data_IF_959772882479
#
_entry.id   IF_959772882479
#
_cell.length_a   1.000
_cell.length_b   1.000
_cell.length_c   1.000
_cell.angle_alpha   90.00
_cell.angle_beta   90.00
_cell.angle_gamma   90.00
#
_symmetry.space_group_name_H-M   'P 1'
#
loop_
_entity.id
_entity.type
_entity.pdbx_description
1 polymer ?
2 non-polymer ?
3 non-polymer ?
4 non-polymer ?
5 non-polymer ?
6 water ?
#
# COMPACT_ATOMS: atom_id res chain seq x y z
N UNK A 1 13.17 -15.51 15.11
CA UNK A 1 13.77 -14.14 15.01
C UNK A 1 13.29 -13.30 16.18
N UNK A 2 14.21 -12.61 16.84
CA UNK A 2 13.83 -11.77 17.97
C UNK A 2 13.19 -10.47 17.47
N UNK A 3 11.97 -10.21 17.90
CA UNK A 3 11.27 -9.00 17.49
C UNK A 3 11.73 -7.87 18.41
N UNK A 4 12.59 -7.03 17.86
CA UNK A 4 13.18 -5.91 18.57
C UNK A 4 12.86 -4.61 17.83
N UNK A 5 12.48 -3.58 18.58
CA UNK A 5 12.16 -2.30 17.96
C UNK A 5 13.29 -1.74 17.12
N UNK A 6 12.93 -1.19 15.96
CA UNK A 6 13.92 -0.58 15.09
C UNK A 6 14.57 -1.49 14.05
N UNK A 7 14.42 -2.81 14.22
CA UNK A 7 15.03 -3.74 13.28
C UNK A 7 14.31 -3.77 11.94
N UNK A 8 15.07 -4.04 10.89
CA UNK A 8 14.52 -4.08 9.55
C UNK A 8 13.69 -5.34 9.28
N UNK A 9 12.68 -5.18 8.41
CA UNK A 9 11.85 -6.29 7.98
C UNK A 9 11.52 -5.95 6.54
N UNK A 10 11.26 -6.96 5.71
CA UNK A 10 10.96 -6.70 4.31
C UNK A 10 9.61 -7.21 3.88
N UNK A 11 9.03 -6.52 2.90
CA UNK A 11 7.71 -6.86 2.38
C UNK A 11 7.58 -6.29 0.97
N UNK A 12 8.66 -6.34 0.21
CA UNK A 12 8.66 -5.75 -1.12
C UNK A 12 9.10 -4.32 -0.87
N UNK A 13 10.18 -4.22 -0.11
CA UNK A 13 10.74 -2.94 0.28
C UNK A 13 11.21 -3.13 1.71
N UNK A 14 11.61 -2.06 2.38
CA UNK A 14 12.06 -2.21 3.76
C UNK A 14 11.46 -1.18 4.71
N UNK A 15 11.14 -1.64 5.92
CA UNK A 15 10.60 -0.79 6.96
C UNK A 15 11.23 -1.27 8.27
N UNK A 16 10.85 -0.64 9.39
CA UNK A 16 11.42 -1.00 10.68
C UNK A 16 10.35 -1.39 11.70
N UNK A 17 10.71 -2.31 12.59
CA UNK A 17 9.81 -2.78 13.64
C UNK A 17 9.53 -1.65 14.62
N UNK A 18 8.26 -1.53 15.02
CA UNK A 18 7.88 -0.51 15.99
C UNK A 18 8.10 -1.07 17.38
N UNK A 19 7.15 -1.88 17.84
CA UNK A 19 7.26 -2.49 19.16
C UNK A 19 6.65 -3.88 19.16
N UNK A 20 7.32 -4.81 19.83
CA UNK A 20 6.81 -6.16 19.92
C UNK A 20 5.51 -6.09 20.71
N UNK A 21 4.50 -6.83 20.26
CA UNK A 21 3.20 -6.84 20.94
C UNK A 21 2.45 -8.13 20.61
N UNK A 22 1.44 -8.44 21.41
CA UNK A 22 0.62 -9.63 21.19
C UNK A 22 -0.81 -9.17 20.93
N UNK A 23 -1.55 -9.90 20.10
CA UNK A 23 -2.93 -9.52 19.83
C UNK A 23 -3.87 -10.16 20.84
N UNK A 24 -5.17 -9.91 20.67
CA UNK A 24 -6.18 -10.45 21.57
C UNK A 24 -6.16 -11.97 21.73
N UNK A 25 -5.67 -12.67 20.71
CA UNK A 25 -5.60 -14.13 20.77
C UNK A 25 -4.28 -14.60 21.38
N UNK A 26 -3.45 -13.66 21.81
CA UNK A 26 -2.17 -14.02 22.41
C UNK A 26 -1.11 -14.36 21.39
N UNK A 27 -1.35 -13.98 20.14
CA UNK A 27 -0.42 -14.26 19.06
C UNK A 27 0.62 -13.13 18.98
N UNK A 28 1.91 -13.50 18.84
CA UNK A 28 3.02 -12.55 18.75
C UNK A 28 3.09 -11.78 17.44
N UNK A 29 3.57 -10.54 17.52
CA UNK A 29 3.70 -9.71 16.35
C UNK A 29 4.32 -8.39 16.75
N UNK A 30 4.07 -7.34 15.98
CA UNK A 30 4.61 -6.03 16.31
C UNK A 30 3.85 -4.91 15.61
N UNK A 31 3.77 -3.75 16.25
CA UNK A 31 3.11 -2.62 15.64
C UNK A 31 4.15 -1.91 14.79
N UNK A 32 3.67 -1.26 13.72
CA UNK A 32 4.55 -0.56 12.81
C UNK A 32 3.68 0.45 12.05
N UNK A 33 4.22 1.05 10.99
CA UNK A 33 3.44 2.02 10.21
C UNK A 33 2.59 1.32 9.17
N UNK A 34 1.38 1.84 8.98
CA UNK A 34 0.47 1.26 7.99
C UNK A 34 0.90 1.45 6.55
N UNK A 35 1.70 2.46 6.28
CA UNK A 35 2.12 2.67 4.89
C UNK A 35 3.15 1.63 4.47
N UNK A 36 3.64 0.86 5.43
CA UNK A 36 4.63 -0.18 5.15
C UNK A 36 3.98 -1.40 4.50
N UNK A 37 2.67 -1.55 4.65
CA UNK A 37 2.01 -2.70 4.07
C UNK A 37 0.50 -2.71 4.19
N UNK A 38 -0.15 -3.17 3.13
CA UNK A 38 -1.61 -3.28 3.10
C UNK A 38 -1.99 -4.56 3.83
N UNK A 39 -3.23 -4.64 4.29
CA UNK A 39 -3.67 -5.85 4.99
C UNK A 39 -3.40 -7.05 4.10
N UNK A 40 -2.84 -8.11 4.69
CA UNK A 40 -2.54 -9.31 3.95
C UNK A 40 -1.11 -9.38 3.45
N UNK A 41 -0.39 -8.26 3.53
CA UNK A 41 0.99 -8.23 3.07
C UNK A 41 1.91 -9.08 3.92
N UNK A 42 2.73 -9.87 3.25
CA UNK A 42 3.67 -10.77 3.89
C UNK A 42 4.95 -10.06 4.32
N UNK A 43 5.45 -10.47 5.48
CA UNK A 43 6.66 -9.88 6.05
C UNK A 43 7.73 -10.91 6.35
N UNK A 44 8.98 -10.51 6.20
CA UNK A 44 10.13 -11.36 6.50
C UNK A 44 11.10 -10.58 7.37
N UNK A 45 11.52 -11.20 8.46
CA UNK A 45 12.49 -10.60 9.37
C UNK A 45 13.35 -11.75 9.90
N UNK A 46 14.58 -11.82 9.43
CA UNK A 46 15.45 -12.91 9.84
C UNK A 46 14.77 -14.18 9.36
N UNK A 47 14.71 -15.19 10.22
CA UNK A 47 14.07 -16.45 9.86
C UNK A 47 12.59 -16.37 10.23
N UNK A 48 12.15 -15.16 10.57
CA UNK A 48 10.75 -14.97 10.95
C UNK A 48 9.87 -14.57 9.80
N UNK A 49 8.60 -14.94 9.88
CA UNK A 49 7.63 -14.62 8.84
C UNK A 49 6.35 -14.10 9.48
N UNK A 50 5.73 -13.09 8.86
CA UNK A 50 4.51 -12.54 9.41
C UNK A 50 3.62 -11.97 8.35
N UNK A 51 2.49 -11.41 8.76
CA UNK A 51 1.53 -10.83 7.84
C UNK A 51 0.85 -9.63 8.47
N UNK A 52 0.59 -8.61 7.66
CA UNK A 52 -0.10 -7.42 8.17
C UNK A 52 -1.53 -7.83 8.49
N UNK A 53 -1.85 -7.92 9.78
CA UNK A 53 -3.18 -8.30 10.23
C UNK A 53 -4.10 -7.09 10.24
N UNK A 54 -3.55 -5.96 10.63
CA UNK A 54 -4.29 -4.70 10.68
C UNK A 54 -3.43 -3.64 10.00
N UNK A 55 -4.08 -2.73 9.28
CA UNK A 55 -3.35 -1.65 8.61
C UNK A 55 -4.29 -0.55 8.18
N UNK A 56 -3.93 0.68 8.54
CA UNK A 56 -4.71 1.85 8.17
C UNK A 56 -3.77 2.98 7.76
N UNK A 57 -3.86 3.35 6.49
CA UNK A 57 -3.06 4.42 5.90
C UNK A 57 -3.65 4.71 4.53
N UNK A 58 -3.90 5.99 4.20
CA UNK A 58 -3.70 7.22 4.97
C UNK A 58 -4.71 7.36 6.10
N UNK A 59 -5.00 8.59 6.51
CA UNK A 59 -5.94 8.83 7.61
C UNK A 59 -5.13 8.68 8.87
N UNK A 60 -4.74 7.44 9.16
CA UNK A 60 -3.88 7.13 10.28
C UNK A 60 -2.68 6.55 9.57
N UNK A 61 -1.70 6.04 10.32
CA UNK A 61 -0.55 5.40 9.70
C UNK A 61 -0.12 4.37 10.73
N UNK A 62 -0.98 3.36 10.87
CA UNK A 62 -0.77 2.32 11.87
C UNK A 62 -0.97 0.92 11.34
N UNK A 63 -0.28 -0.04 11.95
CA UNK A 63 -0.42 -1.41 11.52
C UNK A 63 0.09 -2.39 12.56
N UNK A 64 -0.40 -3.62 12.47
CA UNK A 64 0.03 -4.68 13.37
C UNK A 64 0.36 -5.87 12.50
N UNK A 65 1.59 -6.36 12.62
CA UNK A 65 2.02 -7.51 11.87
C UNK A 65 1.99 -8.70 12.81
N UNK A 66 1.27 -9.75 12.42
CA UNK A 66 1.15 -10.96 13.23
C UNK A 66 2.16 -11.99 12.73
N UNK A 67 2.93 -12.54 13.67
CA UNK A 67 3.92 -13.54 13.27
C UNK A 67 3.25 -14.86 12.93
N UNK A 68 3.70 -15.49 11.84
CA UNK A 68 3.14 -16.76 11.44
C UNK A 68 4.18 -17.86 11.70
N UNK A 69 5.45 -17.45 11.79
CA UNK A 69 6.51 -18.39 12.08
C UNK A 69 7.78 -17.73 12.61
N UNK A 70 8.35 -18.33 13.64
CA UNK A 70 9.58 -17.86 14.26
C UNK A 70 9.61 -16.42 14.75
N UNK A 71 8.61 -16.03 15.52
CA UNK A 71 8.56 -14.68 16.08
C UNK A 71 8.80 -14.83 17.58
N UNK A 72 9.92 -14.29 18.07
CA UNK A 72 10.22 -14.33 19.49
C UNK A 72 10.19 -12.88 19.98
N UNK A 73 9.23 -12.57 20.83
CA UNK A 73 9.09 -11.20 21.32
C UNK A 73 10.10 -10.80 22.38
N UNK A 74 10.41 -9.51 22.42
CA UNK A 74 11.33 -8.95 23.40
C UNK A 74 10.73 -7.60 23.80
N UNK A 75 11.26 -7.00 24.86
CA UNK A 75 10.78 -5.70 25.28
C UNK A 75 11.93 -4.73 25.01
N UNK A 76 12.64 -4.98 23.92
CA UNK A 76 13.78 -4.16 23.54
C UNK A 76 13.61 -3.32 22.28
N UNK A 77 14.44 -2.28 22.19
CA UNK A 77 14.51 -1.37 21.06
C UNK A 77 16.00 -1.14 20.82
N UNK A 78 16.47 -1.41 19.61
CA UNK A 78 17.88 -1.22 19.30
C UNK A 78 18.31 0.24 19.27
N UNK A 79 19.47 0.53 19.82
CA UNK A 79 20.00 1.89 19.83
C UNK A 79 21.13 2.02 18.81
N UNK A 80 21.26 1.00 17.96
CA UNK A 80 22.26 0.98 16.90
C UNK A 80 23.60 1.66 17.23
N UNK A 81 23.88 2.75 16.54
CA UNK A 81 25.13 3.52 16.71
C UNK A 81 25.45 3.90 18.16
N UNK A 82 24.43 4.11 18.97
CA UNK A 82 24.67 4.47 20.37
C UNK A 82 24.92 3.23 21.21
N UNK A 83 24.74 2.06 20.60
CA UNK A 83 24.96 0.80 21.27
C UNK A 83 23.89 0.28 22.21
N UNK A 84 23.83 -1.04 22.31
CA UNK A 84 22.88 -1.67 23.20
C UNK A 84 21.42 -1.51 22.85
N UNK A 85 20.57 -1.57 23.88
CA UNK A 85 19.13 -1.45 23.69
C UNK A 85 18.44 -0.63 24.75
N UNK A 86 17.25 -0.13 24.41
CA UNK A 86 16.43 0.59 25.35
C UNK A 86 15.42 -0.48 25.74
N UNK A 87 14.89 -0.41 26.94
CA UNK A 87 13.92 -1.40 27.38
C UNK A 87 12.53 -0.77 27.42
N UNK A 88 11.51 -1.56 27.10
CA UNK A 88 10.13 -1.08 27.10
C UNK A 88 9.44 -1.61 28.34
N UNK A 89 8.98 -0.70 29.20
CA UNK A 89 8.30 -1.09 30.43
C UNK A 89 6.83 -0.66 30.39
N UNK A 90 6.46 0.11 29.38
CA UNK A 90 5.09 0.56 29.25
C UNK A 90 4.94 1.58 28.14
N UNK A 91 3.81 2.25 28.08
CA UNK A 91 3.57 3.26 27.07
C UNK A 91 2.94 4.53 27.62
N UNK A 92 3.37 4.96 28.80
CA UNK A 92 2.83 6.18 29.38
C UNK A 92 3.27 7.32 28.45
N UNK A 93 2.31 8.17 28.09
CA UNK A 93 2.58 9.27 27.19
C UNK A 93 3.52 10.31 27.78
N UNK A 94 4.53 10.68 27.02
CA UNK A 94 5.51 11.67 27.45
C UNK A 94 4.95 13.06 27.14
N UNK A 95 5.24 14.04 28.00
CA UNK A 95 4.74 15.41 27.80
C UNK A 95 5.42 16.13 26.64
N UNK A 96 4.74 17.14 26.10
CA UNK A 96 5.30 17.95 25.04
C UNK A 96 6.57 18.53 25.68
N UNK A 97 7.65 18.60 24.92
CA UNK A 97 8.89 19.13 25.46
C UNK A 97 9.82 18.03 25.93
N UNK A 98 9.28 16.83 26.11
CA UNK A 98 10.07 15.69 26.55
C UNK A 98 11.05 15.23 25.47
N UNK A 99 12.16 14.64 25.89
CA UNK A 99 13.11 14.13 24.92
C UNK A 99 12.49 12.84 24.40
N UNK A 100 12.83 12.46 23.18
CA UNK A 100 12.31 11.22 22.60
C UNK A 100 13.37 10.75 21.59
N UNK A 101 13.47 9.44 21.40
CA UNK A 101 14.44 8.91 20.46
C UNK A 101 13.76 7.97 19.49
N UNK A 102 14.31 7.90 18.28
CA UNK A 102 13.77 7.05 17.23
C UNK A 102 14.78 5.98 16.83
N UNK A 103 14.28 4.78 16.54
CA UNK A 103 15.14 3.69 16.12
C UNK A 103 14.66 3.25 14.74
N UNK A 104 15.56 3.28 13.75
CA UNK A 104 15.20 2.90 12.39
C UNK A 104 16.30 2.08 11.75
N UNK A 105 15.95 1.20 10.81
CA UNK A 105 16.94 0.35 10.16
C UNK A 105 17.86 1.02 9.14
N UNK A 106 17.53 2.25 8.72
CA UNK A 106 18.39 2.94 7.75
C UNK A 106 19.42 3.84 8.42
N UNK A 107 18.95 4.74 9.27
CA UNK A 107 19.83 5.70 9.94
C UNK A 107 20.25 5.32 11.35
N UNK A 108 19.46 4.46 12.00
CA UNK A 108 19.82 4.07 13.35
C UNK A 108 19.03 4.76 14.45
N UNK A 109 19.75 5.18 15.48
CA UNK A 109 19.18 5.81 16.66
C UNK A 109 19.44 7.31 16.76
N UNK A 110 18.39 8.11 16.67
CA UNK A 110 18.49 9.56 16.76
C UNK A 110 17.50 10.09 17.79
N UNK A 111 17.87 11.16 18.49
CA UNK A 111 16.98 11.71 19.50
C UNK A 111 16.65 13.18 19.27
N UNK A 112 15.53 13.60 19.86
CA UNK A 112 15.11 14.96 19.72
C UNK A 112 14.07 15.31 20.77
N UNK A 113 13.15 16.20 20.41
CA UNK A 113 12.11 16.67 21.30
C UNK A 113 10.70 16.48 20.74
N UNK A 114 9.74 16.16 21.61
CA UNK A 114 8.35 16.02 21.20
C UNK A 114 7.86 17.47 21.13
N UNK A 115 7.54 17.92 19.92
CA UNK A 115 7.13 19.31 19.70
C UNK A 115 5.64 19.62 19.75
N UNK A 116 4.82 18.75 19.16
CA UNK A 116 3.39 19.00 19.15
C UNK A 116 2.62 17.75 18.77
N UNK A 117 1.38 17.67 19.25
CA UNK A 117 0.52 16.53 18.94
C UNK A 117 -0.66 17.00 18.09
N UNK A 118 -1.48 16.04 17.66
CA UNK A 118 -2.66 16.34 16.86
C UNK A 118 -2.28 17.04 15.55
N UNK A 119 -1.23 16.56 14.90
CA UNK A 119 -0.78 17.16 13.65
C UNK A 119 -1.29 16.40 12.42
N UNK A 120 -1.60 17.15 11.38
CA UNK A 120 -2.04 16.56 10.12
C UNK A 120 -0.96 16.87 9.11
N UNK A 121 -0.53 15.85 8.37
CA UNK A 121 0.50 16.03 7.36
C UNK A 121 0.02 15.49 6.02
N UNK A 122 0.57 16.02 4.94
CA UNK A 122 0.22 15.56 3.62
C UNK A 122 1.36 14.76 3.01
N UNK A 123 1.06 13.51 2.67
CA UNK A 123 2.03 12.62 2.05
C UNK A 123 1.59 12.47 0.60
N UNK A 124 2.44 11.91 -0.26
CA UNK A 124 2.04 11.77 -1.65
C UNK A 124 0.77 10.91 -1.80
N UNK A 125 0.55 10.02 -0.84
CA UNK A 125 -0.62 9.14 -0.88
C UNK A 125 -1.87 9.72 -0.22
N UNK A 126 -1.72 10.85 0.46
CA UNK A 126 -2.87 11.45 1.12
C UNK A 126 -2.52 12.05 2.46
N UNK A 127 -3.53 12.49 3.19
CA UNK A 127 -3.31 13.11 4.49
C UNK A 127 -3.45 12.14 5.64
N UNK A 128 -2.64 12.35 6.67
CA UNK A 128 -2.66 11.53 7.87
C UNK A 128 -2.79 12.51 9.05
N UNK A 129 -3.76 12.25 9.92
CA UNK A 129 -3.98 13.12 11.07
C UNK A 129 -3.59 12.49 12.40
N UNK A 130 -3.73 13.28 13.47
CA UNK A 130 -3.43 12.84 14.84
C UNK A 130 -1.97 12.49 15.11
N UNK A 131 -1.08 12.88 14.20
CA UNK A 131 0.34 12.58 14.38
C UNK A 131 1.03 13.50 15.36
N UNK A 132 2.19 13.06 15.83
CA UNK A 132 2.97 13.84 16.77
C UNK A 132 4.28 14.25 16.09
N UNK A 133 4.56 15.55 16.13
CA UNK A 133 5.76 16.10 15.51
C UNK A 133 6.95 16.11 16.45
N UNK A 134 8.13 15.79 15.92
CA UNK A 134 9.35 15.79 16.73
C UNK A 134 10.48 16.40 15.90
N UNK A 135 11.57 16.76 16.57
CA UNK A 135 12.72 17.36 15.90
C UNK A 135 13.74 16.33 15.47
N UNK A 136 13.33 15.06 15.48
CA UNK A 136 14.23 13.97 15.07
C UNK A 136 14.20 13.80 13.56
N UNK A 137 15.35 13.42 12.99
CA UNK A 137 15.46 13.20 11.55
C UNK A 137 15.14 11.74 11.24
N UNK A 138 14.84 11.46 9.98
CA UNK A 138 14.54 10.09 9.55
C UNK A 138 14.74 9.97 8.04
N UNK A 139 14.95 8.75 7.56
CA UNK A 139 15.15 8.52 6.13
C UNK A 139 14.41 7.26 5.69
N UNK A 140 14.11 7.15 4.38
CA UNK A 140 13.40 5.97 3.87
C UNK A 140 14.01 4.69 4.43
N UNK A 141 13.15 3.83 4.97
CA UNK A 141 13.59 2.59 5.56
C UNK A 141 13.36 2.63 7.06
N UNK A 142 13.40 3.84 7.63
CA UNK A 142 13.20 4.03 9.06
C UNK A 142 11.70 3.93 9.42
N UNK A 143 10.84 4.04 8.42
CA UNK A 143 9.38 3.97 8.60
C UNK A 143 8.95 2.81 9.49
N UNK A 144 8.00 3.10 10.38
CA UNK A 144 7.48 2.08 11.28
C UNK A 144 8.32 1.90 12.53
N UNK A 145 9.52 2.48 12.52
CA UNK A 145 10.43 2.38 13.64
C UNK A 145 9.92 2.93 14.96
N UNK A 146 10.59 2.53 16.03
CA UNK A 146 10.22 2.95 17.38
C UNK A 146 10.56 4.38 17.76
N UNK A 147 9.61 5.04 18.44
CA UNK A 147 9.83 6.36 19.04
C UNK A 147 9.59 6.02 20.50
N UNK A 148 10.59 6.25 21.31
CA UNK A 148 10.52 5.91 22.72
C UNK A 148 11.15 6.99 23.60
N UNK A 149 10.54 7.23 24.76
CA UNK A 149 11.06 8.20 25.72
C UNK A 149 11.41 7.43 26.99
N UNK A 150 12.71 7.32 27.27
CA UNK A 150 13.12 6.58 28.45
C UNK A 150 12.76 5.12 28.23
N UNK A 151 11.85 4.60 29.04
CA UNK A 151 11.41 3.21 28.92
C UNK A 151 9.95 3.15 28.49
N UNK A 152 9.39 4.30 28.08
CA UNK A 152 7.99 4.36 27.67
C UNK A 152 7.81 4.49 26.17
N UNK A 153 7.15 3.49 25.56
CA UNK A 153 6.90 3.51 24.13
C UNK A 153 5.97 4.66 23.80
N UNK A 154 6.29 5.41 22.74
CA UNK A 154 5.48 6.56 22.35
C UNK A 154 4.74 6.38 21.03
N UNK A 155 5.43 5.85 20.01
CA UNK A 155 4.78 5.65 18.73
C UNK A 155 5.66 5.04 17.67
N UNK A 156 5.19 5.06 16.43
CA UNK A 156 5.94 4.50 15.30
C UNK A 156 6.13 5.55 14.21
N UNK A 157 7.33 5.58 13.65
CA UNK A 157 7.70 6.54 12.61
C UNK A 157 6.77 6.53 11.40
N UNK A 158 6.20 7.69 11.09
CA UNK A 158 5.26 7.81 9.98
C UNK A 158 5.86 8.50 8.75
N UNK A 159 6.59 9.57 8.97
CA UNK A 159 7.20 10.29 7.86
C UNK A 159 7.75 11.62 8.31
N UNK A 160 8.16 12.45 7.36
CA UNK A 160 8.70 13.75 7.72
C UNK A 160 9.44 14.41 6.60
N UNK A 161 10.29 15.37 6.94
CA UNK A 161 11.06 16.12 5.96
C UNK A 161 12.54 16.13 6.33
N UNK A 162 13.38 16.41 5.34
CA UNK A 162 14.81 16.45 5.58
C UNK A 162 15.43 15.08 5.65
N UNK A 163 16.61 15.00 6.25
CA UNK A 163 17.33 13.75 6.40
C UNK A 163 18.23 13.84 7.63
N UNK A 164 18.96 12.79 7.93
CA UNK A 164 19.82 12.78 9.10
C UNK A 164 21.21 13.35 8.89
N UNK A 165 21.46 13.85 7.69
CA UNK A 165 22.75 14.44 7.39
C UNK A 165 22.69 15.92 7.73
N UNK A 166 21.62 16.57 7.29
CA UNK A 166 21.44 18.00 7.53
C UNK A 166 20.35 18.27 8.58
N UNK A 167 19.64 17.22 8.97
CA UNK A 167 18.60 17.37 9.97
C UNK A 167 17.21 17.39 9.35
N UNK A 168 16.18 17.27 10.19
CA UNK A 168 14.83 17.28 9.68
C UNK A 168 13.77 17.22 10.75
N UNK A 169 12.53 16.95 10.33
CA UNK A 169 11.39 16.85 11.24
C UNK A 169 10.72 15.51 10.96
N UNK A 170 10.36 14.79 12.01
CA UNK A 170 9.72 13.50 11.84
C UNK A 170 8.46 13.38 12.66
N UNK A 171 7.42 12.83 12.06
CA UNK A 171 6.14 12.65 12.74
C UNK A 171 5.94 11.17 13.03
N UNK A 172 5.24 10.87 14.12
CA UNK A 172 4.97 9.48 14.45
C UNK A 172 3.52 9.24 14.81
N UNK A 173 3.08 8.01 14.58
CA UNK A 173 1.73 7.57 14.88
C UNK A 173 1.78 7.11 16.34
N UNK A 174 0.93 7.69 17.18
CA UNK A 174 0.90 7.33 18.60
C UNK A 174 0.64 5.84 18.76
N UNK A 175 1.31 5.23 19.73
CA UNK A 175 1.15 3.79 19.95
C UNK A 175 -0.11 3.40 20.71
N UNK A 176 -0.50 4.18 21.71
CA UNK A 176 -1.68 3.83 22.49
C UNK A 176 -2.96 3.66 21.69
N UNK A 177 -3.20 4.52 20.69
CA UNK A 177 -4.43 4.35 19.91
C UNK A 177 -4.49 2.98 19.24
N UNK A 178 -3.32 2.43 18.88
CA UNK A 178 -3.27 1.12 18.24
C UNK A 178 -3.52 0.02 19.27
N UNK A 179 -2.87 0.13 20.41
CA UNK A 179 -3.02 -0.86 21.47
C UNK A 179 -4.48 -0.92 21.91
N UNK A 180 -5.10 0.24 22.06
CA UNK A 180 -6.48 0.31 22.49
C UNK A 180 -7.47 -0.16 21.43
N UNK A 181 -7.44 0.46 20.25
CA UNK A 181 -8.35 0.10 19.17
C UNK A 181 -8.27 -1.36 18.73
N UNK A 182 -7.06 -1.89 18.62
CA UNK A 182 -6.90 -3.26 18.17
C UNK A 182 -6.67 -4.29 19.28
N UNK A 183 -6.91 -3.89 20.53
CA UNK A 183 -6.76 -4.79 21.67
C UNK A 183 -5.41 -5.52 21.66
N UNK A 184 -4.34 -4.74 21.65
CA UNK A 184 -2.99 -5.30 21.63
C UNK A 184 -2.31 -5.07 22.98
N UNK A 185 -1.35 -5.93 23.30
CA UNK A 185 -0.61 -5.82 24.55
C UNK A 185 0.87 -5.68 24.25
N UNK A 186 1.44 -4.54 24.63
CA UNK A 186 2.84 -4.25 24.42
C UNK A 186 3.69 -5.24 25.22
N UNK A 187 4.77 -5.74 24.64
CA UNK A 187 5.64 -6.67 25.35
C UNK A 187 6.53 -5.86 26.30
N UNK A 188 6.42 -6.15 27.60
CA UNK A 188 7.21 -5.43 28.60
C UNK A 188 7.96 -6.39 29.52
N UNK B 1 -11.80 15.98 -15.37
CA UNK B 1 -10.90 15.03 -16.08
C UNK B 1 -11.70 13.83 -16.59
N UNK B 2 -11.42 13.41 -17.82
CA UNK B 2 -12.12 12.28 -18.40
C UNK B 2 -11.52 10.96 -17.92
N UNK B 3 -12.36 10.11 -17.36
CA UNK B 3 -11.92 8.81 -16.87
C UNK B 3 -11.92 7.85 -18.03
N UNK B 4 -10.73 7.61 -18.58
CA UNK B 4 -10.54 6.73 -19.72
C UNK B 4 -9.56 5.62 -19.35
N UNK B 5 -9.86 4.40 -19.78
CA UNK B 5 -8.99 3.27 -19.48
C UNK B 5 -7.57 3.44 -19.98
N UNK B 6 -6.61 3.06 -19.17
CA UNK B 6 -5.20 3.16 -19.57
C UNK B 6 -4.51 4.46 -19.20
N UNK B 7 -5.29 5.50 -18.86
CA UNK B 7 -4.70 6.78 -18.49
C UNK B 7 -4.04 6.74 -17.11
N UNK B 8 -3.00 7.54 -16.95
CA UNK B 8 -2.27 7.59 -15.70
C UNK B 8 -3.00 8.38 -14.61
N UNK B 9 -2.72 7.99 -13.37
CA UNK B 9 -3.24 8.69 -12.20
C UNK B 9 -2.11 8.54 -11.19
N UNK B 10 -1.96 9.51 -10.31
CA UNK B 10 -0.86 9.44 -9.36
C UNK B 10 -1.25 9.50 -7.88
N UNK B 11 -0.30 9.09 -7.03
CA UNK B 11 -0.46 9.03 -5.57
C UNK B 11 0.89 8.91 -4.87
N UNK B 12 1.93 9.33 -5.56
CA UNK B 12 3.27 9.19 -5.04
C UNK B 12 3.85 8.48 -6.25
N UNK B 13 3.37 7.26 -6.48
CA UNK B 13 3.80 6.51 -7.65
C UNK B 13 2.77 6.74 -8.75
N UNK B 14 2.81 5.91 -9.78
CA UNK B 14 1.87 6.06 -10.89
C UNK B 14 1.28 4.72 -11.32
N UNK B 15 -0.02 4.71 -11.59
CA UNK B 15 -0.72 3.52 -12.07
C UNK B 15 -1.64 3.96 -13.20
N UNK B 16 -2.37 3.00 -13.77
CA UNK B 16 -3.25 3.31 -14.89
C UNK B 16 -4.70 2.97 -14.60
N UNK B 17 -5.60 3.73 -15.22
CA UNK B 17 -7.04 3.51 -15.05
C UNK B 17 -7.46 2.18 -15.66
N UNK B 18 -8.30 1.45 -14.94
CA UNK B 18 -8.80 0.19 -15.46
C UNK B 18 -10.01 0.47 -16.32
N UNK B 19 -11.15 0.69 -15.68
CA UNK B 19 -12.39 0.99 -16.40
C UNK B 19 -13.27 1.91 -15.59
N UNK B 20 -13.88 2.89 -16.24
CA UNK B 20 -14.77 3.82 -15.55
C UNK B 20 -15.96 3.01 -15.04
N UNK B 21 -16.42 3.34 -13.85
CA UNK B 21 -17.57 2.65 -13.25
C UNK B 21 -18.20 3.52 -12.17
N UNK B 22 -19.43 3.18 -11.79
CA UNK B 22 -20.15 3.93 -10.76
C UNK B 22 -20.52 2.98 -9.64
N UNK B 23 -20.48 3.44 -8.39
CA UNK B 23 -20.85 2.58 -7.28
C UNK B 23 -22.36 2.62 -7.05
N UNK B 24 -22.84 1.90 -6.04
CA UNK B 24 -24.27 1.84 -5.76
C UNK B 24 -24.91 3.16 -5.40
N UNK B 25 -24.11 4.13 -4.95
CA UNK B 25 -24.64 5.44 -4.59
C UNK B 25 -24.67 6.36 -5.81
N UNK B 26 -24.25 5.83 -6.96
CA UNK B 26 -24.24 6.61 -8.18
C UNK B 26 -23.03 7.51 -8.30
N UNK B 27 -22.01 7.27 -7.48
CA UNK B 27 -20.80 8.07 -7.50
C UNK B 27 -19.82 7.54 -8.55
N UNK B 28 -19.24 8.43 -9.36
CA UNK B 28 -18.29 8.04 -10.41
C UNK B 28 -16.93 7.62 -9.88
N UNK B 29 -16.24 6.80 -10.64
CA UNK B 29 -14.93 6.33 -10.24
C UNK B 29 -14.43 5.33 -11.25
N UNK B 30 -13.46 4.51 -10.86
CA UNK B 30 -12.94 3.50 -11.78
C UNK B 30 -12.31 2.34 -11.03
N UNK B 31 -12.34 1.16 -11.64
CA UNK B 31 -11.73 0.00 -11.04
C UNK B 31 -10.29 -0.02 -11.51
N UNK B 32 -9.41 -0.56 -10.68
CA UNK B 32 -8.00 -0.63 -11.00
C UNK B 32 -7.40 -1.69 -10.09
N UNK B 33 -6.07 -1.76 -10.02
CA UNK B 33 -5.42 -2.78 -9.18
C UNK B 33 -5.26 -2.32 -7.75
N UNK B 34 -5.40 -3.26 -6.82
CA UNK B 34 -5.27 -2.94 -5.41
C UNK B 34 -3.86 -2.60 -4.95
N UNK B 35 -2.83 -3.14 -5.61
CA UNK B 35 -1.47 -2.83 -5.17
C UNK B 35 -1.12 -1.38 -5.46
N UNK B 36 -1.97 -0.70 -6.22
CA UNK B 36 -1.74 0.69 -6.56
C UNK B 36 -2.02 1.63 -5.39
N UNK B 37 -2.80 1.16 -4.42
CA UNK B 37 -3.10 2.01 -3.29
C UNK B 37 -4.01 1.38 -2.24
N UNK B 38 -3.71 1.67 -0.98
CA UNK B 38 -4.50 1.15 0.13
C UNK B 38 -5.78 1.98 0.26
N UNK B 39 -6.78 1.45 0.94
CA UNK B 39 -8.03 2.19 1.13
C UNK B 39 -7.72 3.55 1.77
N UNK B 40 -8.33 4.61 1.24
CA UNK B 40 -8.08 5.94 1.77
C UNK B 40 -7.05 6.72 0.98
N UNK B 41 -6.29 6.02 0.13
CA UNK B 41 -5.27 6.68 -0.68
C UNK B 41 -5.92 7.64 -1.66
N UNK B 42 -5.43 8.88 -1.68
CA UNK B 42 -5.96 9.90 -2.58
C UNK B 42 -5.25 9.87 -3.92
N UNK B 43 -6.00 10.09 -4.98
CA UNK B 43 -5.47 10.07 -6.34
C UNK B 43 -5.69 11.36 -7.10
N UNK B 44 -4.78 11.61 -8.04
CA UNK B 44 -4.84 12.78 -8.91
C UNK B 44 -4.77 12.29 -10.35
N UNK B 45 -5.66 12.80 -11.19
CA UNK B 45 -5.68 12.46 -12.61
C UNK B 45 -6.13 13.73 -13.31
N UNK B 46 -5.25 14.39 -14.06
CA UNK B 46 -5.68 15.61 -14.68
C UNK B 46 -6.12 16.56 -13.59
N UNK B 47 -7.26 17.22 -13.77
CA UNK B 47 -7.76 18.16 -12.76
C UNK B 47 -8.72 17.44 -11.83
N UNK B 48 -8.72 16.11 -11.91
CA UNK B 48 -9.60 15.32 -11.06
C UNK B 48 -8.92 14.77 -9.82
N UNK B 49 -9.73 14.49 -8.79
CA UNK B 49 -9.24 13.95 -7.54
C UNK B 49 -10.14 12.78 -7.14
N UNK B 50 -9.54 11.72 -6.62
CA UNK B 50 -10.31 10.57 -6.21
C UNK B 50 -9.71 9.93 -4.98
N UNK B 51 -10.35 8.89 -4.47
CA UNK B 51 -9.85 8.19 -3.28
C UNK B 51 -10.15 6.70 -3.40
N UNK B 52 -9.19 5.87 -2.98
CA UNK B 52 -9.42 4.42 -3.02
C UNK B 52 -10.48 4.10 -1.99
N UNK B 53 -11.66 3.73 -2.48
CA UNK B 53 -12.79 3.37 -1.64
C UNK B 53 -12.76 1.89 -1.30
N UNK B 54 -12.24 1.09 -2.21
CA UNK B 54 -12.12 -0.35 -2.03
C UNK B 54 -10.74 -0.76 -2.55
N UNK B 55 -10.06 -1.63 -1.84
CA UNK B 55 -8.75 -2.09 -2.28
C UNK B 55 -8.36 -3.37 -1.58
N UNK B 56 -7.92 -4.35 -2.35
CA UNK B 56 -7.48 -5.64 -1.81
C UNK B 56 -6.21 -6.10 -2.51
N UNK B 57 -5.16 -6.33 -1.72
CA UNK B 57 -3.88 -6.80 -2.22
C UNK B 57 -2.97 -7.07 -1.01
N UNK B 58 -2.30 -8.24 -0.98
CA UNK B 58 -2.34 -9.32 -1.95
C UNK B 58 -3.61 -10.17 -1.83
N UNK B 59 -3.51 -11.45 -2.20
CA UNK B 59 -4.68 -12.33 -2.14
C UNK B 59 -5.39 -12.13 -3.46
N UNK B 60 -5.90 -10.91 -3.64
CA UNK B 60 -6.55 -10.50 -4.87
C UNK B 60 -5.71 -9.28 -5.24
N UNK B 61 -6.07 -8.58 -6.31
CA UNK B 61 -5.35 -7.37 -6.69
C UNK B 61 -6.41 -6.52 -7.36
N UNK B 62 -7.33 -6.03 -6.53
CA UNK B 62 -8.48 -5.26 -6.99
C UNK B 62 -8.73 -3.98 -6.20
N UNK B 63 -9.36 -3.01 -6.83
CA UNK B 63 -9.66 -1.75 -6.17
C UNK B 63 -10.65 -0.92 -6.95
N UNK B 64 -11.30 -0.01 -6.24
CA UNK B 64 -12.25 0.92 -6.85
C UNK B 64 -11.90 2.29 -6.30
N UNK B 65 -11.66 3.22 -7.21
CA UNK B 65 -11.34 4.60 -6.82
C UNK B 65 -12.60 5.44 -7.06
N UNK B 66 -13.04 6.15 -6.03
CA UNK B 66 -14.22 6.99 -6.14
C UNK B 66 -13.80 8.43 -6.42
N UNK B 67 -14.42 9.05 -7.41
CA UNK B 67 -14.09 10.42 -7.74
C UNK B 67 -14.66 11.39 -6.73
N UNK B 68 -13.84 12.32 -6.24
CA UNK B 68 -14.31 13.30 -5.27
C UNK B 68 -14.43 14.68 -5.90
N UNK B 69 -13.84 14.84 -7.08
CA UNK B 69 -13.92 16.11 -7.80
C UNK B 69 -13.44 15.98 -9.24
N UNK B 70 -14.20 16.60 -10.15
CA UNK B 70 -13.91 16.61 -11.57
C UNK B 70 -13.68 15.25 -12.23
N UNK B 71 -14.62 14.34 -12.03
CA UNK B 71 -14.54 13.02 -12.65
C UNK B 71 -15.65 12.93 -13.70
N UNK B 72 -15.26 12.82 -14.96
CA UNK B 72 -16.22 12.68 -16.05
C UNK B 72 -15.99 11.28 -16.60
N UNK B 73 -16.99 10.42 -16.47
CA UNK B 73 -16.85 9.05 -16.95
C UNK B 73 -17.04 8.91 -18.44
N UNK B 74 -16.39 7.90 -19.01
CA UNK B 74 -16.48 7.59 -20.43
C UNK B 74 -16.47 6.07 -20.52
N UNK B 75 -16.81 5.53 -21.68
CA UNK B 75 -16.79 4.08 -21.88
C UNK B 75 -15.67 3.81 -22.88
N UNK B 76 -14.56 4.51 -22.67
CA UNK B 76 -13.41 4.39 -23.55
C UNK B 76 -12.13 3.87 -22.90
N UNK B 77 -11.25 3.36 -23.73
CA UNK B 77 -9.94 2.85 -23.32
C UNK B 77 -8.99 3.41 -24.38
N UNK B 78 -7.96 4.13 -23.93
CA UNK B 78 -6.99 4.71 -24.85
C UNK B 78 -6.13 3.66 -25.54
N UNK B 79 -5.95 3.81 -26.84
CA UNK B 79 -5.12 2.89 -27.60
C UNK B 79 -3.74 3.52 -27.89
N UNK B 80 -3.45 4.58 -27.14
CA UNK B 80 -2.18 5.29 -27.25
C UNK B 80 -1.60 5.42 -28.66
N UNK B 81 -0.40 4.85 -28.87
CA UNK B 81 0.27 4.95 -30.17
C UNK B 81 -0.47 4.34 -31.36
N UNK B 82 -1.51 3.56 -31.11
CA UNK B 82 -2.28 2.98 -32.20
C UNK B 82 -3.39 3.94 -32.62
N UNK B 83 -3.56 4.99 -31.82
CA UNK B 83 -4.57 5.99 -32.11
C UNK B 83 -6.00 5.65 -31.73
N UNK B 84 -6.75 6.68 -31.35
CA UNK B 84 -8.14 6.49 -30.99
C UNK B 84 -8.39 5.79 -29.67
N UNK B 85 -9.61 5.27 -29.53
CA UNK B 85 -10.03 4.58 -28.33
C UNK B 85 -10.85 3.33 -28.62
N UNK B 86 -10.74 2.36 -27.73
CA UNK B 86 -11.52 1.14 -27.84
C UNK B 86 -12.77 1.50 -27.03
N UNK B 87 -13.91 0.90 -27.37
CA UNK B 87 -15.13 1.20 -26.63
C UNK B 87 -15.54 0.05 -25.71
N UNK B 88 -16.11 0.40 -24.56
CA UNK B 88 -16.55 -0.58 -23.58
C UNK B 88 -18.07 -0.71 -23.65
N UNK B 89 -18.57 -1.90 -23.95
CA UNK B 89 -20.02 -2.12 -24.05
C UNK B 89 -20.51 -3.16 -23.04
N UNK B 90 -19.58 -3.81 -22.35
CA UNK B 90 -19.94 -4.81 -21.37
C UNK B 90 -18.72 -5.52 -20.82
N UNK B 91 -18.93 -6.62 -20.12
CA UNK B 91 -17.82 -7.38 -19.56
C UNK B 91 -18.01 -8.88 -19.66
N UNK B 92 -18.46 -9.34 -20.84
CA UNK B 92 -18.63 -10.76 -21.05
C UNK B 92 -17.23 -11.37 -21.09
N UNK B 93 -17.01 -12.41 -20.31
CA UNK B 93 -15.71 -13.06 -20.26
C UNK B 93 -15.37 -13.69 -21.61
N UNK B 94 -14.18 -13.39 -22.11
CA UNK B 94 -13.73 -13.93 -23.39
C UNK B 94 -13.06 -15.28 -23.16
N UNK B 95 -13.35 -16.26 -24.02
CA UNK B 95 -12.73 -17.58 -23.84
C UNK B 95 -11.21 -17.56 -23.98
N UNK B 96 -10.57 -18.54 -23.36
CA UNK B 96 -9.12 -18.65 -23.44
C UNK B 96 -8.73 -18.75 -24.91
N UNK B 97 -7.67 -18.05 -25.30
CA UNK B 97 -7.23 -18.07 -26.68
C UNK B 97 -7.67 -16.81 -27.42
N UNK B 98 -8.63 -16.09 -26.84
CA UNK B 98 -9.14 -14.87 -27.47
C UNK B 98 -8.12 -13.75 -27.47
N UNK B 99 -8.19 -12.90 -28.48
CA UNK B 99 -7.28 -11.77 -28.55
C UNK B 99 -7.70 -10.84 -27.41
N UNK B 100 -6.72 -10.19 -26.80
CA UNK B 100 -6.98 -9.27 -25.70
C UNK B 100 -5.92 -8.19 -25.79
N UNK B 101 -6.28 -6.96 -25.47
CA UNK B 101 -5.33 -5.86 -25.53
C UNK B 101 -5.24 -5.16 -24.18
N UNK B 102 -4.05 -4.67 -23.87
CA UNK B 102 -3.81 -3.96 -22.62
C UNK B 102 -3.48 -2.51 -22.89
N UNK B 103 -3.95 -1.62 -22.01
CA UNK B 103 -3.66 -0.19 -22.14
C UNK B 103 -3.02 0.26 -20.83
N UNK B 104 -1.81 0.82 -20.92
CA UNK B 104 -1.11 1.29 -19.73
C UNK B 104 -0.40 2.61 -19.98
N UNK B 105 -0.19 3.39 -18.92
CA UNK B 105 0.45 4.69 -19.07
C UNK B 105 1.96 4.68 -19.26
N UNK B 106 2.59 3.51 -19.20
CA UNK B 106 4.03 3.47 -19.40
C UNK B 106 4.37 3.01 -20.82
N UNK B 107 3.84 1.85 -21.21
CA UNK B 107 4.14 1.29 -22.52
C UNK B 107 3.09 1.53 -23.58
N UNK B 108 1.86 1.84 -23.16
CA UNK B 108 0.82 2.10 -24.14
C UNK B 108 -0.14 0.95 -24.40
N UNK B 109 -0.45 0.74 -25.68
CA UNK B 109 -1.40 -0.28 -26.12
C UNK B 109 -0.74 -1.49 -26.79
N UNK B 110 -0.79 -2.63 -26.11
CA UNK B 110 -0.23 -3.87 -26.62
C UNK B 110 -1.26 -5.00 -26.59
N UNK B 111 -1.22 -5.86 -27.59
CA UNK B 111 -2.19 -6.95 -27.67
C UNK B 111 -1.56 -8.34 -27.76
N UNK B 112 -2.33 -9.34 -27.35
CA UNK B 112 -1.90 -10.72 -27.38
C UNK B 112 -3.13 -11.57 -27.18
N UNK B 113 -3.04 -12.63 -26.41
CA UNK B 113 -4.20 -13.47 -26.16
C UNK B 113 -4.26 -13.90 -24.70
N UNK B 114 -5.45 -14.34 -24.30
CA UNK B 114 -5.69 -14.82 -22.95
C UNK B 114 -5.17 -16.25 -22.99
N UNK B 115 -4.20 -16.55 -22.14
CA UNK B 115 -3.59 -17.88 -22.12
C UNK B 115 -4.11 -18.85 -21.09
N UNK B 116 -4.41 -18.37 -19.89
CA UNK B 116 -4.88 -19.25 -18.84
C UNK B 116 -5.55 -18.49 -17.71
N UNK B 117 -6.43 -19.16 -16.99
CA UNK B 117 -7.11 -18.55 -15.86
C UNK B 117 -6.80 -19.37 -14.61
N UNK B 118 -7.34 -18.95 -13.48
CA UNK B 118 -7.11 -19.64 -12.21
C UNK B 118 -5.63 -19.74 -11.89
N UNK B 119 -4.91 -18.64 -12.10
CA UNK B 119 -3.48 -18.61 -11.85
C UNK B 119 -3.09 -18.04 -10.48
N UNK B 120 -2.08 -18.66 -9.88
CA UNK B 120 -1.55 -18.21 -8.59
C UNK B 120 -0.18 -17.60 -8.91
N UNK B 121 0.04 -16.37 -8.47
CA UNK B 121 1.32 -15.70 -8.72
C UNK B 121 1.94 -15.18 -7.43
N UNK B 122 3.25 -15.28 -7.33
CA UNK B 122 3.96 -14.81 -6.14
C UNK B 122 4.63 -13.47 -6.39
N UNK B 123 4.24 -12.47 -5.62
CA UNK B 123 4.81 -11.14 -5.72
C UNK B 123 5.63 -10.92 -4.44
N UNK B 124 6.44 -9.85 -4.40
CA UNK B 124 7.24 -9.60 -3.21
C UNK B 124 6.36 -9.43 -1.96
N UNK B 125 5.15 -8.91 -2.15
CA UNK B 125 4.23 -8.67 -1.05
C UNK B 125 3.41 -9.90 -0.65
N UNK B 126 3.46 -10.95 -1.47
CA UNK B 126 2.70 -12.15 -1.17
C UNK B 126 2.11 -12.77 -2.42
N UNK B 127 1.20 -13.72 -2.22
CA UNK B 127 0.58 -14.40 -3.34
C UNK B 127 -0.77 -13.84 -3.72
N UNK B 128 -1.08 -13.86 -5.01
CA UNK B 128 -2.36 -13.40 -5.51
C UNK B 128 -2.97 -14.56 -6.29
N UNK B 129 -4.24 -14.84 -6.03
CA UNK B 129 -4.94 -15.95 -6.69
C UNK B 129 -5.96 -15.53 -7.73
N UNK B 130 -6.44 -16.52 -8.47
CA UNK B 130 -7.46 -16.34 -9.49
C UNK B 130 -7.11 -15.37 -10.62
N UNK B 131 -5.83 -15.17 -10.87
CA UNK B 131 -5.42 -14.27 -11.94
C UNK B 131 -5.51 -14.93 -13.30
N UNK B 132 -5.54 -14.10 -14.35
CA UNK B 132 -5.60 -14.60 -15.70
C UNK B 132 -4.32 -14.21 -16.41
N UNK B 133 -3.66 -15.21 -16.99
CA UNK B 133 -2.39 -15.01 -17.69
C UNK B 133 -2.58 -14.66 -19.16
N UNK B 134 -1.78 -13.70 -19.65
CA UNK B 134 -1.83 -13.31 -21.05
C UNK B 134 -0.41 -13.19 -21.58
N UNK B 135 -0.27 -13.19 -22.91
CA UNK B 135 1.01 -13.10 -23.56
C UNK B 135 1.46 -11.66 -23.80
N UNK B 136 0.74 -10.71 -23.22
CA UNK B 136 1.07 -9.30 -23.39
C UNK B 136 2.14 -8.85 -22.40
N UNK B 137 3.01 -7.94 -22.85
CA UNK B 137 4.07 -7.39 -22.01
C UNK B 137 3.50 -6.23 -21.18
N UNK B 138 4.25 -5.83 -20.15
CA UNK B 138 3.84 -4.72 -19.29
C UNK B 138 5.05 -4.22 -18.52
N UNK B 139 5.01 -2.96 -18.10
CA UNK B 139 6.11 -2.37 -17.34
C UNK B 139 5.57 -1.54 -16.19
N UNK B 140 6.38 -1.29 -15.15
CA UNK B 140 5.93 -0.50 -14.00
C UNK B 140 5.21 0.77 -14.47
N UNK B 141 4.02 0.99 -13.93
CA UNK B 141 3.24 2.15 -14.31
C UNK B 141 2.00 1.72 -15.08
N UNK B 142 2.08 0.57 -15.75
CA UNK B 142 0.93 0.05 -16.49
C UNK B 142 -0.06 -0.62 -15.53
N UNK B 143 0.38 -0.87 -14.30
CA UNK B 143 -0.45 -1.52 -13.29
C UNK B 143 -1.84 -0.91 -13.16
N UNK B 144 -2.85 -1.78 -13.09
CA UNK B 144 -4.22 -1.32 -12.95
C UNK B 144 -4.88 -1.00 -14.28
N UNK B 145 -4.09 -0.98 -15.35
CA UNK B 145 -4.59 -0.67 -16.67
C UNK B 145 -5.57 -1.68 -17.24
N UNK B 146 -6.29 -1.23 -18.26
CA UNK B 146 -7.30 -2.03 -18.93
C UNK B 146 -6.86 -3.18 -19.82
N UNK B 147 -7.57 -4.30 -19.65
CA UNK B 147 -7.43 -5.48 -20.48
C UNK B 147 -8.84 -5.61 -21.07
N UNK B 148 -8.89 -5.58 -22.40
CA UNK B 148 -10.17 -5.63 -23.08
C UNK B 148 -10.11 -6.50 -24.34
N UNK B 149 -11.20 -7.22 -24.59
CA UNK B 149 -11.32 -8.07 -25.76
C UNK B 149 -12.54 -7.58 -26.53
N UNK B 150 -12.32 -7.02 -27.71
CA UNK B 150 -13.41 -6.49 -28.48
C UNK B 150 -13.90 -5.28 -27.73
N UNK B 151 -15.16 -5.28 -27.32
CA UNK B 151 -15.72 -4.17 -26.56
C UNK B 151 -16.05 -4.65 -25.13
N UNK B 152 -15.57 -5.84 -24.79
CA UNK B 152 -15.83 -6.42 -23.47
C UNK B 152 -14.66 -6.27 -22.50
N UNK B 153 -14.89 -5.57 -21.40
CA UNK B 153 -13.86 -5.38 -20.39
C UNK B 153 -13.54 -6.74 -19.79
N UNK B 154 -12.25 -7.04 -19.63
CA UNK B 154 -11.84 -8.32 -19.07
C UNK B 154 -11.24 -8.21 -17.66
N UNK B 155 -10.33 -7.26 -17.47
CA UNK B 155 -9.71 -7.12 -16.17
C UNK B 155 -8.73 -5.97 -16.05
N UNK B 156 -8.00 -5.92 -14.94
CA UNK B 156 -7.03 -4.86 -14.70
C UNK B 156 -5.65 -5.45 -14.47
N UNK B 157 -4.64 -4.81 -15.06
CA UNK B 157 -3.26 -5.28 -14.96
C UNK B 157 -2.77 -5.44 -13.52
N UNK B 158 -2.29 -6.65 -13.20
CA UNK B 158 -1.82 -6.93 -11.84
C UNK B 158 -0.29 -7.05 -11.75
N UNK B 159 0.32 -7.72 -12.72
CA UNK B 159 1.76 -7.87 -12.68
C UNK B 159 2.24 -8.81 -13.76
N UNK B 160 3.49 -9.25 -13.66
CA UNK B 160 4.02 -10.15 -14.65
C UNK B 160 5.54 -10.17 -14.70
N UNK B 161 6.08 -10.72 -15.78
CA UNK B 161 7.52 -10.79 -15.94
C UNK B 161 7.89 -10.28 -17.32
N UNK B 162 9.16 -9.94 -17.51
CA UNK B 162 9.61 -9.43 -18.79
C UNK B 162 9.31 -7.95 -18.94
N UNK B 163 9.32 -7.49 -20.18
CA UNK B 163 9.06 -6.09 -20.48
C UNK B 163 8.64 -5.99 -21.93
N UNK B 164 8.33 -4.78 -22.39
CA UNK B 164 7.89 -4.60 -23.77
C UNK B 164 9.03 -4.43 -24.77
N UNK B 165 10.25 -4.71 -24.34
CA UNK B 165 11.41 -4.60 -25.23
C UNK B 165 11.72 -6.00 -25.73
N UNK B 166 11.76 -6.96 -24.80
CA UNK B 166 12.07 -8.34 -25.15
C UNK B 166 10.84 -9.24 -25.07
N UNK B 167 9.73 -8.69 -24.59
CA UNK B 167 8.52 -9.49 -24.47
C UNK B 167 8.26 -9.89 -23.04
N UNK B 168 7.05 -10.34 -22.77
CA UNK B 168 6.74 -10.75 -21.41
C UNK B 168 5.39 -11.39 -21.24
N UNK B 169 5.06 -11.67 -19.97
CA UNK B 169 3.80 -12.29 -19.60
C UNK B 169 3.18 -11.36 -18.58
N UNK B 170 1.88 -11.13 -18.71
CA UNK B 170 1.19 -10.25 -17.77
C UNK B 170 -0.08 -10.90 -17.27
N UNK B 171 -0.34 -10.76 -15.97
CA UNK B 171 -1.54 -11.34 -15.37
C UNK B 171 -2.48 -10.21 -15.01
N UNK B 172 -3.78 -10.49 -15.05
CA UNK B 172 -4.75 -9.48 -14.68
C UNK B 172 -5.80 -10.00 -13.72
N UNK B 173 -6.36 -9.08 -12.95
CA UNK B 173 -7.42 -9.38 -12.00
C UNK B 173 -8.71 -9.26 -12.80
N UNK B 174 -9.53 -10.31 -12.79
CA UNK B 174 -10.79 -10.30 -13.52
C UNK B 174 -11.66 -9.15 -13.02
N UNK B 175 -12.37 -8.51 -13.95
CA UNK B 175 -13.21 -7.37 -13.59
C UNK B 175 -14.57 -7.71 -12.99
N UNK B 176 -15.18 -8.81 -13.44
CA UNK B 176 -16.50 -9.15 -12.92
C UNK B 176 -16.61 -9.38 -11.41
N UNK B 177 -15.58 -9.99 -10.78
CA UNK B 177 -15.68 -10.20 -9.34
C UNK B 177 -15.78 -8.86 -8.60
N UNK B 178 -15.06 -7.87 -9.11
CA UNK B 178 -15.08 -6.53 -8.50
C UNK B 178 -16.45 -5.89 -8.68
N UNK B 179 -16.95 -5.93 -9.91
CA UNK B 179 -18.26 -5.35 -10.22
C UNK B 179 -19.35 -5.96 -9.36
N UNK B 180 -19.30 -7.28 -9.21
CA UNK B 180 -20.32 -7.97 -8.43
C UNK B 180 -20.17 -7.76 -6.92
N UNK B 181 -19.00 -8.08 -6.38
CA UNK B 181 -18.77 -7.94 -4.94
C UNK B 181 -18.88 -6.52 -4.42
N UNK B 182 -18.55 -5.54 -5.26
CA UNK B 182 -18.64 -4.17 -4.79
C UNK B 182 -19.81 -3.39 -5.38
N UNK B 183 -20.76 -4.10 -5.99
CA UNK B 183 -21.93 -3.45 -6.55
C UNK B 183 -21.58 -2.24 -7.41
N UNK B 184 -20.74 -2.46 -8.41
CA UNK B 184 -20.32 -1.39 -9.30
C UNK B 184 -20.96 -1.60 -10.66
N UNK B 185 -21.18 -0.49 -11.36
CA UNK B 185 -21.79 -0.54 -12.68
C UNK B 185 -20.77 -0.01 -13.68
N UNK B 186 -20.33 -0.88 -14.59
CA UNK B 186 -19.36 -0.52 -15.60
C UNK B 186 -19.95 0.56 -16.51
N UNK B 187 -19.15 1.57 -16.82
CA UNK B 187 -19.61 2.65 -17.70
C UNK B 187 -19.60 2.16 -19.15
N UNK B 188 -20.76 2.10 -19.76
CA UNK B 188 -20.88 1.65 -21.15
C UNK B 188 -21.59 2.68 -22.00
X LIG C 1 -8.09 17.25 16.50
X LIG C 1 -8.04 17.39 17.96
X LIG C 1 -7.82 15.85 16.11
X LIG C 1 -9.43 17.67 16.01
X LIG C 1 -7.07 18.12 15.89
X LIG D 1 1.46 17.86 27.64
X LIG D 1 1.75 17.22 28.93
X LIG D 1 1.94 17.00 26.54
X LIG D 1 0.00 18.08 27.51
X LIG D 1 2.15 19.16 27.57
X LIG E 1 10.10 8.80 3.59
X LIG E 1 9.77 7.96 4.66
X LIG E 1 10.34 8.17 5.92
X LIG E 1 9.90 7.14 7.26
X LIG E 1 11.04 7.10 8.25
X LIG E 1 8.68 7.69 7.94
X LIG E 1 11.24 9.21 6.09
X LIG E 1 11.57 10.05 5.04
X LIG E 1 10.99 9.84 3.78
X LIG E 1 11.33 10.78 2.62
X LIG E 1 10.87 12.21 2.88
X LIG E 1 9.42 12.25 3.08
X LIG F 1 -5.73 4.66 14.73
X LIG F 1 -5.06 2.40 14.44
X LIG F 1 -7.17 4.23 14.88
X LIG F 1 -6.51 1.96 14.59
X LIG F 1 -5.03 3.73 13.89
X LIG F 1 -7.21 2.90 15.43
X LIG G 1 19.33 -4.85 27.34
X LIG G 1 19.35 -7.00 28.33
X LIG G 1 19.18 -4.21 28.71
X LIG G 1 19.19 -6.37 29.71
X LIG G 1 18.73 -6.16 27.34
X LIG G 1 19.79 -5.07 29.70
X LIG H 1 21.81 -10.38 23.46
X LIG H 1 22.84 -11.06 22.74
X LIG H 1 20.78 -9.81 22.48
X LIG H 1 20.19 -10.89 21.75
X LIG H 1 19.69 -9.09 23.26
X LIG H 1 18.73 -8.53 22.36
X LIG I 1 9.81 -9.56 27.74
X LIG I 1 9.14 -9.67 28.98
X LIG I 1 10.92 -10.61 27.66
X LIG I 1 10.31 -11.91 27.74
X LIG I 1 11.65 -10.48 26.33
X LIG I 1 12.69 -11.45 26.24
X LIG J 1 5.92 -4.89 -14.34
X LIG J 1 4.59 -4.56 -14.56
X LIG J 1 3.76 -4.30 -13.48
X LIG J 1 2.08 -3.87 -13.75
X LIG J 1 1.77 -3.95 -15.22
X LIG J 1 1.19 -4.81 -13.00
X LIG J 1 4.26 -4.36 -12.18
X LIG J 1 5.60 -4.68 -11.97
X LIG J 1 6.43 -4.95 -13.05
X LIG J 1 7.90 -5.29 -12.82
X LIG J 1 8.07 -6.62 -12.06
X LIG J 1 7.44 -7.70 -12.82
X LIG K 1 6.64 -7.60 -28.94
X LIG K 1 8.81 -7.70 -27.99
X LIG K 1 6.08 -7.09 -27.60
X LIG K 1 8.26 -7.20 -26.66
X LIG K 1 7.78 -8.43 -28.68
X LIG K 1 7.12 -6.38 -26.90
X LIG L 1 -20.63 0.05 -3.90
X LIG L 1 -21.90 0.68 -3.88
X LIG L 1 -19.65 0.81 -3.01
X LIG L 1 -20.16 0.81 -1.67
X LIG L 1 -18.29 0.13 -3.06
X LIG L 1 -17.37 0.86 -2.24
#
# INVERSE_FOLDING_TARGET
ADIIGGLAYTMGGRCSVGFAATNASGQPGFVTAGHCGSVGTQVSIGNGRGVFERSVFPGNDAAFVRGTSNFTLTNLVSRYNSGGYATVSGSSTAPIGSQVCRSGSTTGWYCGTIQARNQTVSYPQGTVHSLTRTSVCAEPGDSGGSFISGTQAQGVTSGGSGNCRTGGTTFYQEVNPMLNSWNLRLRT
ADIIGGLAYTMGGRCSVGFAATNASGQPGFVTAGHCGSVGTQVSIGNGRGVFERSVFPGNDAAFVRGTSNFTLTNLVSRYNSGGYATVSGSSTAPIGSQVCRSGSTTGWYCGTIQARNQTVSYPQGTVHSLTRTSVCAEPGDSGGSFISGTQAQGVTSGGSGNCRTGGTTFYQEVNPMLNSWNLRLRT
SO4 S O1 O2 O3 O4
SO4 S O1 O2 O3 O4
AES C3 C2 C1 S O1S O2S C6 C5 C4 C7 C8 N8
DIO C1 C2 C1' C2' O1 O1'
DIO C1 C2 C1' C2' O1 O1'
GOL C1 O1 C2 O2 C3 O3
GOL C1 O1 C2 O2 C3 O3
AES C3 C2 C1 S O1S O2S C6 C5 C4 C7 C8 N8
DIO C1 C2 C1' C2' O1 O1'
GOL C1 O1 C2 O2 C3 O3
#
